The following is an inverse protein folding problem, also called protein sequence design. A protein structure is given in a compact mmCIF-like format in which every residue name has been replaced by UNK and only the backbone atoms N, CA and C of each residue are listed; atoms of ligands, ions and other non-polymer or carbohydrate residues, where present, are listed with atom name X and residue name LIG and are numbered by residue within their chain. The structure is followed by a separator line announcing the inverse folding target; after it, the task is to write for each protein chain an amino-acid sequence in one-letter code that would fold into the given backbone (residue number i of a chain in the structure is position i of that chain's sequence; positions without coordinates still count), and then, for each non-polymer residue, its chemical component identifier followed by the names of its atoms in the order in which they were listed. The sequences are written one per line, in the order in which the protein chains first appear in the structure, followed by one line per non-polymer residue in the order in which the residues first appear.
data_IF_629578126947
#
_entry.id   IF_629578126947
#
_cell.length_a   1.000
_cell.length_b   1.000
_cell.length_c   1.000
_cell.angle_alpha   90.00
_cell.angle_beta   90.00
_cell.angle_gamma   90.00
#
_symmetry.space_group_name_H-M   'P 1'
#
loop_
_entity.id
_entity.type
_entity.pdbx_description
1 polymer ?
#
# COMPACT_ATOMS: atom_id res chain seq x y z
N UNK A 1 35.67 32.54 76.68
CA UNK A 1 35.18 32.54 78.10
C UNK A 1 34.08 31.65 78.25
N UNK A 2 33.74 30.63 78.70
CA UNK A 2 34.80 29.35 78.63
C UNK A 2 33.76 27.97 78.89
N UNK A 3 34.21 26.81 79.07
CA UNK A 3 35.54 25.67 79.54
C UNK A 3 35.32 24.15 78.92
N UNK A 4 35.69 23.62 78.02
CA UNK A 4 37.07 22.87 78.92
C UNK A 4 36.94 21.93 79.97
N UNK A 5 36.72 20.84 79.48
CA UNK A 5 37.60 19.88 80.30
C UNK A 5 36.45 18.47 80.64
N UNK A 6 37.11 17.07 80.30
CA UNK A 6 38.29 16.62 80.66
C UNK A 6 37.82 15.05 80.16
N UNK A 7 38.97 14.41 80.07
CA UNK A 7 38.79 12.98 79.36
C UNK A 7 39.56 11.97 81.31
N UNK A 8 38.98 11.31 81.50
CA UNK A 8 39.64 10.33 82.07
C UNK A 8 39.48 8.87 82.26
N UNK A 9 40.57 8.58 81.70
CA UNK A 9 40.31 6.29 82.10
C UNK A 9 39.98 6.17 83.33
N UNK A 10 39.56 5.03 83.36
CA UNK A 10 39.69 3.72 84.50
C UNK A 10 38.98 2.40 84.24
N UNK A 11 39.37 1.38 84.37
CA UNK A 11 38.97 -0.15 83.63
C UNK A 11 39.48 -0.45 85.15
N UNK A 12 37.62 -1.40 85.70
CA UNK A 12 38.69 -2.52 86.05
C UNK A 12 37.09 -3.59 86.40
N UNK A 13 37.27 -5.25 86.50
CA UNK A 13 36.11 -5.80 85.96
C UNK A 13 35.28 -6.06 86.87
N UNK A 14 33.91 -6.54 87.03
CA UNK A 14 33.31 -7.20 87.37
C UNK A 14 32.00 -8.24 86.66
N UNK A 15 32.05 -9.17 86.53
CA UNK A 15 30.83 -10.26 86.00
C UNK A 15 29.95 -10.00 86.91
N UNK A 16 29.08 -10.33 86.51
CA UNK A 16 27.47 -10.68 87.34
C UNK A 16 26.35 -9.89 86.41
N UNK A 17 25.26 -11.17 86.35
CA UNK A 17 24.20 -10.97 85.68
C UNK A 17 23.04 -9.66 85.25
N UNK A 18 22.83 -9.77 84.18
CA UNK A 18 21.63 -8.76 83.91
C UNK A 18 20.26 -9.52 83.58
N UNK A 19 18.99 -9.96 84.36
CA UNK A 19 17.84 -10.29 83.71
C UNK A 19 17.35 -9.72 82.75
N UNK A 20 17.42 -10.18 81.01
CA UNK A 20 17.23 -9.43 79.76
C UNK A 20 15.53 -9.93 80.16
N UNK A 21 14.91 -8.49 80.40
CA UNK A 21 13.13 -8.48 79.90
C UNK A 21 13.08 -9.64 78.11
N UNK A 22 12.34 -10.81 78.65
CA UNK A 22 11.58 -10.89 77.49
C UNK A 22 10.57 -9.91 77.12
N UNK A 23 11.01 -9.16 76.01
CA UNK A 23 9.62 -8.87 74.81
C UNK A 23 9.76 -10.02 73.98
N UNK A 24 8.24 -10.23 73.85
CA UNK A 24 8.05 -11.08 72.98
C UNK A 24 8.34 -10.27 71.48
N UNK A 25 9.21 -11.15 70.79
CA UNK A 25 9.66 -11.30 69.35
C UNK A 25 8.15 -11.09 68.31
N UNK A 26 7.82 -9.95 67.42
CA UNK A 26 7.14 -10.27 66.71
C UNK A 26 6.94 -11.36 66.44
N UNK A 27 6.36 -12.09 65.94
CA UNK A 27 5.84 -13.01 65.55
C UNK A 27 5.82 -12.95 63.99
N UNK A 28 6.70 -13.37 63.36
CA UNK A 28 6.97 -13.50 61.95
C UNK A 28 5.54 -13.96 61.43
N UNK A 29 5.58 -11.90 60.20
CA UNK A 29 4.60 -12.55 59.87
C UNK A 29 4.67 -13.60 58.29
N UNK A 30 4.19 -14.48 57.84
CA UNK A 30 4.98 -15.80 56.75
C UNK A 30 4.37 -14.93 55.83
N UNK A 31 6.23 -15.21 55.52
CA UNK A 31 6.56 -14.86 53.91
C UNK A 31 5.81 -15.98 53.25
N UNK A 32 4.80 -15.79 52.28
CA UNK A 32 4.45 -16.80 51.22
C UNK A 32 5.36 -16.58 50.18
N UNK A 33 6.20 -17.69 50.42
CA UNK A 33 7.71 -17.70 49.56
C UNK A 33 7.06 -19.12 48.73
N UNK A 34 5.52 -18.68 48.08
CA UNK A 34 5.20 -19.89 47.08
C UNK A 34 4.92 -19.95 46.15
N UNK A 35 5.22 -20.95 44.83
CA UNK A 35 4.45 -20.84 43.37
C UNK A 35 2.94 -21.15 43.42
N UNK A 36 1.77 -20.02 43.18
CA UNK A 36 0.63 -20.42 43.85
C UNK A 36 0.13 -21.62 42.21
N UNK A 37 -0.45 -22.77 42.77
CA UNK A 37 -1.26 -23.35 41.25
C UNK A 37 -2.22 -23.04 41.05
N UNK A 38 -3.08 -23.21 40.35
CA UNK A 38 -4.57 -22.13 40.48
C UNK A 38 -5.42 -22.96 39.14
N UNK A 39 -6.08 -23.61 39.59
CA UNK A 39 -7.18 -24.54 38.50
C UNK A 39 -8.65 -23.98 38.36
N UNK A 40 -9.23 -24.04 36.82
CA UNK A 40 -10.95 -24.16 36.13
C UNK A 40 -10.59 -22.03 37.01
N UNK A 41 -9.91 -21.12 36.50
CA UNK A 41 -9.89 -19.97 36.78
C UNK A 41 -10.79 -18.66 35.46
N UNK A 42 -11.56 -17.93 36.65
CA UNK A 42 -12.07 -16.92 35.76
C UNK A 42 -11.18 -15.43 36.10
N UNK A 43 -10.64 -15.03 35.69
CA UNK A 43 -10.11 -13.64 35.36
C UNK A 43 -11.01 -12.04 34.49
N UNK A 44 -11.07 -11.48 35.30
CA UNK A 44 -12.06 -10.32 35.04
C UNK A 44 -11.67 -8.76 35.31
N UNK A 45 -11.66 -7.86 34.45
CA UNK A 45 -11.70 -6.84 34.75
C UNK A 45 -13.13 -5.63 34.48
N UNK A 46 -13.01 -4.62 35.21
CA UNK A 46 -14.10 -4.33 35.13
C UNK A 46 -13.27 -2.26 35.15
N UNK A 47 -14.21 -1.17 34.53
CA UNK A 47 -14.06 0.27 34.62
C UNK A 47 -14.85 0.42 35.99
N UNK A 48 -14.69 1.79 36.11
CA UNK A 48 -15.10 2.63 37.36
C UNK A 48 -16.83 2.54 37.30
N UNK A 49 -17.17 2.61 36.04
CA UNK A 49 -19.02 2.04 35.98
C UNK A 49 -19.34 0.58 36.25
N UNK A 50 -18.08 0.17 36.59
CA UNK A 50 -18.71 -1.67 36.39
C UNK A 50 -18.82 -2.73 35.18
N UNK A 51 -18.59 -1.68 34.32
CA UNK A 51 -18.87 -2.46 32.74
C UNK A 51 -17.44 -3.45 32.65
N UNK A 52 -17.87 -4.56 32.36
CA UNK A 52 -16.82 -5.53 31.77
C UNK A 52 -15.80 -5.53 30.53
N UNK A 53 -14.65 -4.99 30.97
CA UNK A 53 -13.34 -4.71 29.78
C UNK A 53 -12.54 -5.58 29.24
N UNK A 54 -12.86 -6.74 30.42
CA UNK A 54 -11.94 -8.38 30.04
C UNK A 54 -12.91 -9.58 30.66
N UNK A 55 -12.83 -10.75 29.63
CA UNK A 55 -13.35 -11.42 30.79
C UNK A 55 -12.53 -13.20 30.22
N UNK A 56 -11.94 -13.64 30.78
CA UNK A 56 -10.85 -14.21 30.27
C UNK A 56 -10.86 -15.38 31.46
N UNK A 57 -10.82 -17.55 30.88
CA UNK A 57 -11.09 -18.32 31.35
C UNK A 57 -9.99 -19.17 31.32
N UNK A 58 -9.36 -19.80 32.21
CA UNK A 58 -7.91 -21.10 31.66
C UNK A 58 -7.96 -21.89 32.20
N UNK A 59 -7.37 -23.37 31.88
CA UNK A 59 -7.63 -24.32 32.81
C UNK A 59 -6.45 -24.67 33.85
N UNK A 60 -5.44 -24.01 33.95
CA UNK A 60 -4.46 -24.01 35.00
C UNK A 60 -3.80 -22.49 34.80
N UNK A 61 -3.15 -22.10 36.16
CA UNK A 61 -2.26 -20.83 35.82
C UNK A 61 -1.20 -21.25 37.23
N UNK A 62 -0.33 -20.62 36.85
CA UNK A 62 1.04 -20.39 38.17
C UNK A 62 1.43 -19.00 38.41
N UNK A 63 1.20 -18.72 39.41
CA UNK A 63 1.37 -17.38 39.71
C UNK A 63 3.18 -17.62 40.66
N UNK A 64 4.25 -16.94 40.45
CA UNK A 64 5.35 -16.59 40.76
C UNK A 64 5.43 -15.38 41.75
N UNK A 65 5.97 -14.87 42.75
CA UNK A 65 5.84 -13.94 43.48
C UNK A 65 7.44 -13.18 43.57
N UNK A 66 8.04 -13.33 42.48
CA UNK A 66 9.62 -13.36 41.81
C UNK A 66 9.71 -11.88 41.39
N UNK A 67 8.55 -10.68 42.12
CA UNK A 67 8.70 -9.56 41.31
C UNK A 67 8.19 -8.70 40.60
N UNK A 68 7.87 -9.81 39.90
CA UNK A 68 7.28 -9.39 38.41
C UNK A 68 5.93 -9.39 38.09
N UNK A 69 4.97 -10.18 38.72
CA UNK A 69 3.09 -9.66 38.80
C UNK A 69 2.51 -10.12 37.33
N UNK A 70 3.01 -11.61 37.18
CA UNK A 70 3.06 -12.37 36.14
C UNK A 70 2.21 -13.70 36.03
N UNK A 71 0.79 -13.86 35.20
CA UNK A 71 0.32 -15.48 35.47
C UNK A 71 1.19 -16.18 34.72
N UNK A 72 1.66 -17.46 34.56
CA UNK A 72 1.52 -18.37 33.57
C UNK A 72 0.27 -19.17 33.83
N UNK A 73 -0.51 -18.85 32.34
CA UNK A 73 -1.89 -19.32 31.72
C UNK A 73 -1.52 -20.30 31.31
N UNK A 74 -2.45 -22.11 31.62
CA UNK A 74 -2.49 -23.01 30.41
C UNK A 74 -3.72 -22.76 29.67
N UNK A 75 -4.38 -23.01 28.83
CA UNK A 75 -5.07 -23.08 27.63
C UNK A 75 -6.24 -21.76 28.10
N UNK A 76 -5.71 -20.63 28.09
CA UNK A 76 -6.43 -19.19 27.55
C UNK A 76 -7.75 -19.38 26.97
N UNK A 77 -8.66 -18.72 27.44
CA UNK A 77 -9.99 -18.50 26.23
C UNK A 77 -10.46 -16.98 26.76
N UNK A 78 -11.21 -16.39 25.99
CA UNK A 78 -11.96 -15.29 26.53
C UNK A 78 -12.34 -13.95 25.37
N UNK A 79 -12.95 -12.62 26.18
CA UNK A 79 -13.59 -11.69 25.09
C UNK A 79 -12.85 -10.63 25.50
N UNK A 80 -12.14 -9.84 24.77
CA UNK A 80 -11.90 -7.93 25.25
C UNK A 80 -13.04 -7.69 24.86
N UNK A 81 -13.92 -7.16 25.92
CA UNK A 81 -14.86 -5.89 25.91
C UNK A 81 -14.72 -4.23 25.47
N UNK A 82 -15.93 -3.98 24.24
CA UNK A 82 -16.10 -2.85 24.52
C UNK A 82 -17.39 -2.58 24.94
N UNK A 83 -17.89 -1.49 26.08
CA UNK A 83 -18.87 -1.13 26.56
C UNK A 83 -19.40 -2.08 26.89
N UNK A 84 -19.14 -3.50 27.30
CA UNK A 84 -19.89 -4.51 27.96
C UNK A 84 -19.81 -5.34 26.69
N UNK A 85 -19.43 -5.11 25.43
CA UNK A 85 -19.84 -5.97 24.51
C UNK A 85 -18.56 -6.87 23.93
N UNK A 86 -18.92 -8.39 23.75
CA UNK A 86 -17.65 -8.47 22.97
C UNK A 86 -17.13 -8.35 21.84
N UNK A 87 -16.11 -7.25 21.49
CA UNK A 87 -15.46 -7.05 20.55
C UNK A 87 -14.41 -8.20 19.52
N UNK A 88 -13.91 -8.49 20.72
CA UNK A 88 -12.66 -9.57 20.27
C UNK A 88 -12.92 -10.91 21.17
N UNK A 89 -12.61 -12.08 20.27
CA UNK A 89 -12.15 -13.15 21.38
C UNK A 89 -10.72 -14.24 21.49
N UNK A 90 -10.41 -14.76 22.68
CA UNK A 90 -8.69 -14.55 21.97
C UNK A 90 -8.59 -15.84 22.72
N UNK A 91 -7.80 -17.00 22.02
CA UNK A 91 -7.56 -18.35 22.60
C UNK A 91 -5.67 -18.65 22.59
N UNK A 92 -5.03 -19.24 23.04
CA UNK A 92 -3.74 -19.62 23.34
C UNK A 92 -3.82 -20.87 24.56
N UNK A 93 -2.50 -21.43 23.92
CA UNK A 93 -2.33 -23.30 24.46
C UNK A 93 -1.61 -22.26 25.89
N UNK A 94 -0.35 -21.94 26.13
CA UNK A 94 -0.06 -21.49 26.93
C UNK A 94 0.77 -19.74 26.77
N UNK A 95 0.43 -18.98 27.72
CA UNK A 95 0.78 -17.35 27.88
C UNK A 95 1.38 -17.34 29.11
N UNK A 96 1.97 -15.89 29.01
CA UNK A 96 2.35 -14.93 30.01
C UNK A 96 0.90 -13.84 30.29
N UNK A 97 0.44 -13.79 31.47
CA UNK A 97 -0.69 -12.41 31.53
C UNK A 97 0.13 -11.53 32.73
N UNK A 98 0.02 -10.78 32.64
CA UNK A 98 -0.02 -9.02 33.39
C UNK A 98 -0.76 -8.35 33.22
N UNK A 99 -1.34 -7.23 34.67
CA UNK A 99 -1.97 -6.48 34.21
C UNK A 99 -1.17 -4.95 34.81
N UNK A 100 -1.25 -4.04 33.84
CA UNK A 100 -0.26 -2.68 34.26
C UNK A 100 -1.31 -1.74 33.93
N UNK A 101 -1.52 -0.39 35.07
CA UNK A 101 -2.28 0.50 34.12
C UNK A 101 -2.85 0.29 33.64
N UNK A 102 -4.20 -0.02 33.40
CA UNK A 102 -5.41 -0.38 32.91
C UNK A 102 -5.39 -1.23 31.15
N UNK A 103 -4.03 -1.64 31.27
CA UNK A 103 -3.88 -2.60 30.29
C UNK A 103 -3.00 -4.30 30.42
N UNK A 104 -4.28 -5.03 29.91
CA UNK A 104 -4.01 -6.29 29.61
C UNK A 104 -2.99 -6.68 28.88
N UNK A 105 -1.46 -7.35 29.25
CA UNK A 105 -0.67 -8.17 28.38
C UNK A 105 -0.84 -9.41 28.52
N UNK A 106 -0.09 -9.85 27.18
CA UNK A 106 -0.58 -11.27 26.75
C UNK A 106 0.76 -11.42 26.17
N UNK A 107 1.48 -12.29 27.02
CA UNK A 107 2.80 -12.75 25.96
C UNK A 107 3.11 -14.21 25.72
N UNK A 108 2.94 -14.97 24.14
CA UNK A 108 2.67 -15.94 23.89
C UNK A 108 1.91 -16.19 23.32
N UNK A 109 2.33 -17.17 22.32
CA UNK A 109 1.27 -17.07 20.60
C UNK A 109 -0.26 -17.17 20.69
N UNK A 110 -0.89 -16.36 20.45
CA UNK A 110 -2.12 -16.01 20.79
C UNK A 110 -3.04 -15.72 19.29
N UNK A 111 -4.34 -16.49 19.25
CA UNK A 111 -5.23 -16.18 18.53
C UNK A 111 -6.00 -14.97 18.95
N UNK A 112 -6.41 -13.66 18.46
CA UNK A 112 -7.27 -12.91 18.60
C UNK A 112 -8.49 -12.84 17.30
N UNK A 113 -9.59 -13.32 17.49
CA UNK A 113 -10.83 -13.05 16.30
C UNK A 113 -11.84 -11.86 16.61
N UNK A 114 -11.95 -11.37 15.68
CA UNK A 114 -12.27 -9.74 15.35
C UNK A 114 -14.35 -10.99 15.03
N UNK A 115 -14.73 -10.35 16.18
CA UNK A 115 -15.93 -10.86 16.44
C UNK A 115 -17.00 -10.29 15.09
N UNK A 116 -16.95 -8.82 14.66
CA UNK A 116 -17.85 -8.71 14.08
C UNK A 116 -17.27 -8.90 12.50
N UNK A 117 -16.14 -8.56 12.25
CA UNK A 117 -15.98 -8.50 10.77
C UNK A 117 -14.98 -9.74 10.76
N UNK A 118 -15.51 -11.06 11.30
CA UNK A 118 -15.18 -12.47 11.37
C UNK A 118 -12.89 -12.30 10.69
N UNK A 119 -12.23 -11.63 11.26
CA UNK A 119 -10.95 -11.56 11.03
C UNK A 119 -10.30 -12.09 12.50
N UNK A 120 -8.67 -12.71 11.84
CA UNK A 120 -8.33 -13.20 13.00
C UNK A 120 -6.84 -12.72 12.97
N UNK A 121 -6.53 -12.72 14.00
CA UNK A 121 -5.08 -11.62 14.48
C UNK A 121 -4.06 -12.91 15.19
N UNK A 122 -3.20 -13.56 14.56
CA UNK A 122 -2.05 -13.86 15.24
C UNK A 122 -0.95 -13.27 15.58
N UNK A 123 -0.51 -13.51 16.80
CA UNK A 123 0.76 -12.75 17.40
C UNK A 123 1.22 -13.35 18.06
N UNK A 124 2.59 -13.06 19.26
CA UNK A 124 3.37 -13.65 19.91
C UNK A 124 3.15 -12.58 21.40
N UNK A 125 2.76 -11.04 21.16
CA UNK A 125 2.80 -10.35 21.79
C UNK A 125 1.23 -9.42 21.81
N UNK A 126 0.42 -8.85 22.62
CA UNK A 126 -0.32 -8.45 22.76
C UNK A 126 -0.77 -7.30 23.74
N UNK A 127 -1.80 -5.94 23.29
CA UNK A 127 -1.61 -5.31 24.96
C UNK A 127 -3.35 -5.25 24.41
N UNK A 128 -3.76 -5.19 25.38
CA UNK A 128 -5.03 -4.41 25.37
C UNK A 128 -5.15 -3.43 26.47
N UNK A 129 -6.19 -2.59 25.75
CA UNK A 129 -6.73 -0.90 26.36
C UNK A 129 -8.32 -1.31 26.32
N UNK A 130 -8.82 -1.44 27.11
CA UNK A 130 -10.26 -1.42 27.02
C UNK A 130 -10.92 -0.01 26.83
N UNK A 131 -10.48 1.05 27.76
CA UNK A 131 -11.10 2.11 28.15
C UNK A 131 -10.91 2.75 26.61
N UNK A 132 -9.55 2.78 25.90
CA UNK A 132 -9.85 2.92 24.45
C UNK A 132 -10.28 2.33 23.53
N UNK A 133 -10.72 1.00 23.85
CA UNK A 133 -10.94 0.32 22.42
C UNK A 133 -9.73 0.01 21.62
N UNK A 134 -8.76 -0.47 22.62
CA UNK A 134 -7.20 -0.19 21.56
C UNK A 134 -6.82 -1.67 21.83
N UNK A 135 -6.69 -2.56 20.61
CA UNK A 135 -5.55 -3.54 20.84
C UNK A 135 -4.59 -3.34 20.13
N UNK A 136 -3.06 -4.23 20.49
CA UNK A 136 -1.82 -3.87 19.75
C UNK A 136 -1.40 -4.72 19.50
N UNK A 137 -0.97 -5.42 18.78
CA UNK A 137 -0.09 -6.60 18.49
C UNK A 137 1.04 -6.66 17.73
N UNK A 138 2.03 -7.26 18.20
CA UNK A 138 3.74 -7.52 17.29
C UNK A 138 4.19 -8.56 18.04
N UNK A 139 5.36 -8.66 16.49
CA UNK A 139 6.26 -10.02 17.01
C UNK A 139 5.07 -11.60 16.29
N UNK A 140 5.97 -12.08 14.89
CA UNK A 140 5.07 -12.89 14.58
C UNK A 140 3.77 -12.87 14.46
N UNK A 141 3.53 -11.51 13.71
CA UNK A 141 2.28 -10.94 13.51
C UNK A 141 1.36 -11.21 12.06
N UNK A 142 0.35 -12.34 11.93
CA UNK A 142 0.00 -12.55 11.03
C UNK A 142 -1.86 -12.11 11.15
N UNK A 143 -1.97 -11.57 9.87
CA UNK A 143 -3.36 -10.95 9.93
C UNK A 143 -4.47 -11.52 8.73
N UNK A 144 -5.09 -12.32 8.92
CA UNK A 144 -6.28 -12.64 8.11
C UNK A 144 -7.63 -12.07 8.62
N UNK A 145 -8.12 -11.74 7.20
CA UNK A 145 -10.06 -11.66 7.21
C UNK A 145 -9.98 -12.39 5.73
N UNK A 146 -11.58 -12.40 5.45
CA UNK A 146 -12.03 -13.24 4.54
C UNK A 146 -11.66 -12.55 3.13
N UNK A 147 -11.41 -11.00 3.22
CA UNK A 147 -10.92 -10.14 1.55
C UNK A 147 -9.34 -9.94 1.71
N UNK A 148 -8.82 -10.16 2.35
CA UNK A 148 -7.12 -9.58 2.62
C UNK A 148 -6.23 -10.24 3.73
N UNK A 149 -5.21 -10.72 3.42
CA UNK A 149 -3.92 -10.73 4.19
C UNK A 149 -3.25 -9.64 4.70
N UNK A 150 -2.68 -9.82 5.74
CA UNK A 150 -2.11 -8.97 6.28
C UNK A 150 -0.48 -9.01 6.99
N UNK A 151 0.97 -8.83 6.69
CA UNK A 151 1.49 -9.55 7.73
C UNK A 151 2.11 -7.54 7.67
N UNK A 152 2.78 -7.83 9.39
CA UNK A 152 3.60 -6.61 9.73
C UNK A 152 4.72 -6.65 10.85
N UNK A 153 5.37 -5.59 11.34
CA UNK A 153 5.68 -5.64 12.79
C UNK A 153 4.80 -5.42 13.61
N UNK A 154 4.36 -4.85 13.50
CA UNK A 154 3.14 -3.91 14.69
C UNK A 154 1.69 -3.53 14.18
N UNK A 155 0.74 -3.98 14.78
CA UNK A 155 -0.56 -3.89 14.80
C UNK A 155 -1.15 -2.56 15.55
N UNK A 156 -2.01 -1.58 15.57
CA UNK A 156 -2.92 -0.99 16.24
C UNK A 156 -4.38 -1.27 15.86
N UNK A 157 -5.07 -1.51 16.56
CA UNK A 157 -6.70 -1.91 16.19
C UNK A 157 -7.47 -1.20 16.80
N UNK A 158 -8.21 0.08 16.54
CA UNK A 158 -8.91 0.73 17.04
C UNK A 158 -10.74 0.07 16.83
N UNK A 159 -11.46 -0.15 17.52
CA UNK A 159 -12.49 -0.66 17.60
C UNK A 159 -13.77 0.46 17.57
N UNK A 160 -13.71 1.50 17.96
CA UNK A 160 -14.24 2.58 18.35
C UNK A 160 -14.54 2.98 16.82
N UNK A 161 -13.41 3.23 16.21
CA UNK A 161 -13.06 3.42 14.62
C UNK A 161 -13.39 2.61 13.60
N UNK A 162 -13.68 1.23 14.01
CA UNK A 162 -13.20 0.31 13.24
C UNK A 162 -11.72 0.45 12.02
N UNK A 163 -11.10 0.18 12.81
CA UNK A 163 -9.61 1.17 11.50
C UNK A 163 -8.60 0.21 12.10
N UNK A 164 -7.29 -0.59 11.54
CA UNK A 164 -6.98 -1.29 11.86
C UNK A 164 -5.53 -0.30 11.00
N UNK A 165 -4.57 -0.03 11.74
CA UNK A 165 -2.96 0.52 11.58
C UNK A 165 -2.02 -0.78 11.42
N UNK A 166 -1.57 -0.85 9.92
CA UNK A 166 -0.15 -2.03 10.21
C UNK A 166 0.63 -1.03 9.81
N UNK A 167 2.23 -1.37 11.15
CA UNK A 167 3.32 -0.72 10.92
C UNK A 167 4.96 -1.48 10.35
N UNK A 168 5.46 -0.80 9.63
CA UNK A 168 6.72 -1.62 9.34
C UNK A 168 6.75 -2.67 8.49
N UNK A 169 7.57 -2.88 7.15
CA UNK A 169 7.12 -3.83 6.50
C UNK A 169 5.92 -4.78 6.07
N UNK A 170 5.05 -3.38 5.68
CA UNK A 170 3.25 -4.03 5.44
C UNK A 170 3.78 -4.94 4.31
N UNK A 171 3.44 -5.90 4.04
CA UNK A 171 2.61 -6.74 2.92
C UNK A 171 1.19 -7.29 3.10
N UNK A 172 0.70 -6.90 1.90
CA UNK A 172 -0.73 -7.25 2.08
C UNK A 172 -1.18 -7.62 0.80
N UNK A 173 -1.76 -8.76 0.92
CA UNK A 173 -2.51 -10.02 -0.63
C UNK A 173 -4.05 -10.07 -0.23
N UNK A 174 -4.23 -10.19 -1.96
CA UNK A 174 -5.87 -10.08 -1.85
C UNK A 174 -5.84 -11.47 -1.26
N UNK A 175 -7.58 -11.77 -0.72
CA UNK A 175 -7.90 -13.04 -0.28
C UNK A 175 -9.45 -13.46 -1.62
N UNK A 176 -9.49 -12.09 -2.59
CA UNK A 176 -10.47 -12.37 -3.59
C UNK A 176 -10.04 -12.39 -4.55
N UNK A 177 -10.89 -13.69 -4.80
CA UNK A 177 -10.76 -14.68 -6.86
C UNK A 177 -10.47 -13.71 -7.54
N UNK A 178 -11.29 -12.42 -7.76
CA UNK A 178 -11.10 -11.72 -8.61
C UNK A 178 -10.03 -10.46 -8.50
N UNK A 179 -8.85 -10.68 -7.55
CA UNK A 179 -8.07 -10.10 -7.29
C UNK A 179 -6.94 -10.61 -6.56
N UNK A 180 -6.69 -11.94 -6.93
CA UNK A 180 -6.31 -13.14 -6.68
C UNK A 180 -4.40 -12.35 -6.49
N UNK A 181 -4.08 -12.24 -7.75
CA UNK A 181 -2.61 -11.92 -7.89
C UNK A 181 -1.97 -10.51 -6.89
N UNK A 182 -3.00 -10.00 -6.29
CA UNK A 182 -3.06 -8.59 -6.07
C UNK A 182 -2.44 -8.73 -4.62
N UNK A 183 -0.75 -7.91 -4.92
CA UNK A 183 -0.19 -7.83 -3.91
C UNK A 183 0.37 -6.18 -3.54
N UNK A 184 0.31 -5.33 -2.14
CA UNK A 184 0.56 -4.49 -1.58
C UNK A 184 1.89 -4.35 -0.83
N UNK A 185 2.39 -4.07 -0.98
CA UNK A 185 3.81 -3.55 -0.03
C UNK A 185 3.91 -1.80 0.59
N UNK A 186 3.97 -1.76 1.64
CA UNK A 186 4.27 -0.33 2.17
C UNK A 186 4.38 -0.23 4.06
N UNK A 187 5.28 0.85 4.26
CA UNK A 187 5.83 0.62 5.61
C UNK A 187 4.45 1.33 7.02
N UNK A 188 3.55 1.87 6.08
CA UNK A 188 2.11 2.37 6.83
C UNK A 188 0.57 2.05 5.42
N UNK A 189 0.44 1.16 6.28
CA UNK A 189 -1.01 1.01 5.90
C UNK A 189 -2.52 1.24 7.25
N UNK A 190 -3.55 1.74 6.93
CA UNK A 190 -4.54 1.56 7.32
C UNK A 190 -5.82 1.20 6.62
N UNK A 191 -6.54 0.74 7.72
CA UNK A 191 -7.50 -0.28 6.83
C UNK A 191 -8.65 0.38 7.71
N UNK A 192 -9.60 0.86 7.01
CA UNK A 192 -10.94 1.08 7.30
C UNK A 192 -12.10 0.59 7.11
N UNK A 193 -12.32 -0.59 7.83
CA UNK A 193 -13.06 -1.67 8.01
C UNK A 193 -14.16 -1.52 7.59
N UNK A 194 -15.41 -0.53 8.12
CA UNK A 194 -17.04 -0.09 7.20
C UNK A 194 -16.77 0.33 6.24
N UNK A 195 -15.68 1.11 5.51
CA UNK A 195 -16.02 1.80 3.92
C UNK A 195 -14.91 0.47 3.15
N UNK A 196 -14.33 -0.17 3.71
CA UNK A 196 -14.01 -1.76 2.88
C UNK A 196 -12.35 -1.27 1.93
N UNK A 197 -11.95 -0.04 2.63
CA UNK A 197 -11.00 0.95 2.23
C UNK A 197 -9.41 1.00 2.62
N UNK A 198 -8.52 -0.03 2.35
CA UNK A 198 -6.78 -0.05 2.71
C UNK A 198 -6.08 1.52 1.43
N UNK A 199 -5.95 2.56 3.13
CA UNK A 199 -5.17 3.07 2.70
C UNK A 199 -3.58 3.17 2.89
N UNK A 200 -2.45 3.26 1.63
CA UNK A 200 -1.19 2.66 1.95
C UNK A 200 -0.06 4.13 1.68
N UNK A 201 0.89 3.99 2.65
CA UNK A 201 1.67 5.11 2.52
C UNK A 201 1.56 6.66 3.18
N UNK A 202 0.24 6.51 3.98
CA UNK A 202 -0.24 7.45 4.73
C UNK A 202 0.98 8.45 5.38
N UNK A 203 0.64 9.64 5.53
CA UNK A 203 1.82 10.67 6.12
C UNK A 203 3.16 10.31 5.17
N UNK A 204 3.28 10.04 3.88
CA UNK A 204 4.33 9.67 3.28
C UNK A 204 5.38 9.01 3.26
N UNK A 205 5.18 7.97 4.53
CA UNK A 205 6.26 6.85 4.86
C UNK A 205 6.54 5.79 4.21
N UNK A 206 7.32 5.44 3.39
CA UNK A 206 7.65 4.18 3.16
C UNK A 206 6.95 3.64 1.11
N UNK A 207 6.28 5.05 0.81
CA UNK A 207 5.68 4.86 -0.66
C UNK A 207 4.82 3.69 -0.42
N UNK A 208 4.57 3.61 -1.64
CA UNK A 208 4.15 2.19 -2.21
C UNK A 208 4.59 1.30 -3.34
N UNK A 209 3.99 -0.11 -3.30
CA UNK A 209 4.40 -1.16 -4.54
C UNK A 209 3.28 -1.82 -4.35
N UNK A 210 2.44 -1.85 -5.83
CA UNK A 210 1.69 -2.73 -5.69
C UNK A 210 1.76 -3.90 -7.03
N UNK A 211 1.61 -4.88 -6.70
CA UNK A 211 2.29 -5.67 -7.76
C UNK A 211 0.87 -6.53 -8.16
N UNK A 212 0.69 -6.63 -9.53
CA UNK A 212 -0.93 -7.19 -10.13
C UNK A 212 -0.54 -8.35 -10.82
N UNK A 213 -1.60 -8.88 -11.79
CA UNK A 213 -1.59 -9.68 -12.75
C UNK A 213 -0.83 -9.81 -13.86
N UNK A 214 -0.26 -11.03 -13.93
CA UNK A 214 1.00 -11.09 -15.08
C UNK A 214 2.95 -10.64 -14.43
N UNK A 215 2.37 -9.98 -12.84
CA UNK A 215 3.70 -9.46 -12.06
C UNK A 215 3.86 -7.87 -12.35
N UNK A 216 2.86 -7.06 -13.46
CA UNK A 216 2.77 -5.80 -13.25
C UNK A 216 2.98 -5.01 -12.40
N UNK A 217 4.09 -4.01 -12.12
CA UNK A 217 4.36 -3.31 -10.87
C UNK A 217 3.90 -2.17 -11.23
N UNK A 218 3.27 -1.46 -9.82
CA UNK A 218 2.78 0.04 -9.59
C UNK A 218 3.67 0.55 -8.63
N UNK A 219 4.07 1.96 -8.73
CA UNK A 219 4.90 2.74 -7.43
C UNK A 219 4.73 3.67 -7.58
N UNK A 220 4.01 4.50 -6.16
CA UNK A 220 3.36 5.59 -6.05
C UNK A 220 4.02 6.21 -4.55
N UNK A 221 3.67 7.04 -3.92
CA UNK A 221 3.93 7.52 -2.49
C UNK A 221 3.02 7.17 -2.02
N UNK A 222 1.41 7.12 -2.42
CA UNK A 222 0.31 6.21 -1.88
C UNK A 222 -0.72 5.65 -2.41
N UNK A 223 -1.41 4.61 -2.33
CA UNK A 223 -2.31 3.95 -2.68
C UNK A 223 -3.55 3.96 -1.66
N UNK A 224 -4.70 3.78 -2.75
CA UNK A 224 -5.99 3.49 -2.17
C UNK A 224 -6.28 2.48 -2.92
N UNK A 225 -6.65 1.13 -2.11
CA UNK A 225 -7.59 0.15 -2.50
C UNK A 225 -9.15 0.11 -1.84
N UNK A 226 -10.09 0.34 -3.06
CA UNK A 226 -11.16 0.04 -2.77
C UNK A 226 -11.82 -1.13 -3.01
N UNK A 227 -12.32 -2.12 -1.61
CA UNK A 227 -12.42 -3.73 -2.20
C UNK A 227 -13.75 -3.60 -2.97
N UNK A 228 -14.85 -2.90 -2.85
CA UNK A 228 -16.37 -2.77 -3.23
C UNK A 228 -16.32 -2.25 -5.10
N UNK A 229 -14.71 -1.18 -5.18
CA UNK A 229 -15.42 -0.68 -6.28
C UNK A 229 -13.86 -1.72 -6.94
N UNK A 230 -13.80 -2.19 -6.98
CA UNK A 230 -12.43 -3.19 -7.49
C UNK A 230 -11.57 -2.50 -8.08
N UNK A 231 -11.07 -1.15 -7.33
CA UNK A 231 -10.34 -0.18 -7.69
C UNK A 231 -8.84 0.20 -7.07
N UNK A 232 -7.79 -0.10 -7.32
CA UNK A 232 -6.75 0.58 -7.14
C UNK A 232 -6.46 1.77 -7.18
N UNK A 233 -6.27 3.15 -6.75
CA UNK A 233 -5.89 4.39 -7.01
C UNK A 233 -4.71 4.67 -6.20
N UNK A 234 -4.02 5.13 -6.96
CA UNK A 234 -1.92 5.30 -7.11
C UNK A 234 -2.34 6.93 -7.26
N UNK A 235 -1.48 7.84 -6.45
CA UNK A 235 -1.30 8.71 -6.36
C UNK A 235 0.38 9.59 -6.16
N UNK A 236 0.34 10.66 -6.62
CA UNK A 236 2.13 11.04 -6.63
C UNK A 236 3.29 10.40 -6.93
N UNK A 237 3.90 10.80 -7.69
CA UNK A 237 4.93 10.48 -8.78
C UNK A 237 4.84 8.56 -9.14
N UNK A 238 3.64 8.47 -9.76
CA UNK A 238 3.09 7.02 -10.10
C UNK A 238 3.94 6.23 -11.03
N UNK A 239 4.56 5.21 -10.93
CA UNK A 239 5.21 4.98 -12.22
C UNK A 239 4.42 3.26 -12.59
N UNK A 240 4.54 2.92 -13.47
CA UNK A 240 3.43 1.59 -13.82
C UNK A 240 4.29 1.05 -14.93
N UNK A 241 4.88 -0.16 -14.53
CA UNK A 241 5.98 -1.11 -15.38
C UNK A 241 5.01 -2.06 -15.75
N UNK A 242 4.70 -2.46 -16.77
CA UNK A 242 3.84 -3.37 -17.48
C UNK A 242 4.98 -4.11 -18.11
N UNK A 243 5.10 -5.80 -17.88
CA UNK A 243 5.68 -6.86 -18.55
C UNK A 243 5.66 -7.25 -19.59
N UNK A 244 4.00 -7.08 -19.87
CA UNK A 244 3.36 -7.35 -21.36
C UNK A 244 2.61 -7.10 -21.69
N UNK A 245 2.54 -5.74 -22.84
CA UNK A 245 3.71 -5.84 -23.19
C UNK A 245 4.67 -4.87 -22.44
N UNK A 246 6.44 -4.71 -22.53
CA UNK A 246 7.00 -3.84 -21.92
C UNK A 246 7.01 -2.59 -21.86
N UNK A 247 5.75 -1.75 -21.21
CA UNK A 247 5.66 -0.20 -21.30
C UNK A 247 6.20 0.07 -19.89
N UNK A 248 6.44 1.13 -19.71
CA UNK A 248 6.35 2.20 -18.76
C UNK A 248 6.00 3.62 -18.65
N UNK A 249 4.99 3.54 -17.48
CA UNK A 249 4.26 4.79 -17.83
C UNK A 249 4.71 5.73 -16.30
N UNK A 250 4.44 7.32 -16.77
CA UNK A 250 4.61 7.93 -15.69
C UNK A 250 3.43 9.03 -15.19
N UNK A 251 2.84 8.85 -14.24
CA UNK A 251 1.92 9.95 -14.03
C UNK A 251 1.82 10.36 -12.59
N UNK A 252 0.33 11.53 -12.40
CA UNK A 252 0.69 12.01 -10.90
C UNK A 252 -0.73 10.94 -9.98
N UNK A 253 -1.58 10.67 -10.82
CA UNK A 253 -2.95 9.83 -10.52
C UNK A 253 -2.94 8.93 -11.72
N UNK A 254 -3.11 7.42 -11.47
CA UNK A 254 -3.35 6.59 -12.22
C UNK A 254 -4.21 5.46 -11.26
N UNK A 255 -5.27 4.82 -11.92
CA UNK A 255 -6.55 3.96 -11.24
C UNK A 255 -6.15 2.70 -11.90
N UNK A 256 -6.11 1.80 -10.88
CA UNK A 256 -6.33 0.21 -12.12
C UNK A 256 -7.73 -0.23 -11.61
N UNK A 257 -8.32 -0.63 -12.56
CA UNK A 257 -9.53 -1.00 -12.00
C UNK A 257 -9.53 -2.46 -12.69
N UNK A 258 -9.51 -3.45 -11.43
CA UNK A 258 -9.61 -4.84 -11.60
C UNK A 258 -10.49 -5.17 -12.39
N UNK A 259 -12.09 -5.01 -12.01
CA UNK A 259 -13.28 -5.39 -13.24
C UNK A 259 -13.12 -5.33 -14.44
N UNK A 260 -12.68 -4.46 -15.07
CA UNK A 260 -12.70 -4.23 -15.48
C UNK A 260 -11.36 -3.98 -16.73
N UNK A 261 -10.15 -4.82 -16.04
CA UNK A 261 -8.78 -4.84 -16.65
C UNK A 261 -8.09 -3.74 -17.38
N UNK A 262 -8.15 -2.70 -16.40
CA UNK A 262 -7.93 -1.34 -17.15
C UNK A 262 -7.14 -0.24 -16.25
N UNK A 263 -6.04 0.38 -17.01
CA UNK A 263 -5.07 0.87 -16.29
C UNK A 263 -5.84 2.87 -16.81
N UNK A 264 -5.88 3.54 -15.99
CA UNK A 264 -6.54 4.72 -16.32
C UNK A 264 -6.03 6.22 -15.47
N UNK A 265 -5.70 6.62 -16.51
CA UNK A 265 -5.06 8.29 -15.97
C UNK A 265 -5.77 9.39 -16.40
N UNK A 266 -6.83 10.06 -15.68
CA UNK A 266 -7.49 11.34 -15.76
C UNK A 266 -6.16 12.73 -15.52
N UNK A 267 -5.26 12.44 -15.25
CA UNK A 267 -4.02 13.59 -15.08
C UNK A 267 -3.36 13.12 -16.29
N UNK A 268 -2.27 14.04 -16.77
CA UNK A 268 -1.47 14.31 -17.74
C UNK A 268 -0.52 12.89 -17.77
N UNK A 269 -0.04 12.19 -18.36
CA UNK A 269 0.90 10.92 -18.04
C UNK A 269 1.55 11.09 -19.57
N UNK A 270 2.76 10.44 -18.99
CA UNK A 270 4.18 10.09 -20.09
C UNK A 270 4.38 8.73 -20.14
N UNK A 271 4.75 7.86 -21.33
CA UNK A 271 4.38 6.29 -21.77
C UNK A 271 5.72 6.41 -22.80
N UNK A 272 6.16 5.61 -22.12
CA UNK A 272 7.51 4.75 -22.91
C UNK A 272 7.30 3.40 -23.42
N UNK A 273 7.90 2.87 -24.62
CA UNK A 273 8.08 1.68 -25.22
C UNK A 273 9.00 1.09 -25.57
N UNK A 274 10.14 0.95 -24.63
CA UNK A 274 11.44 0.83 -24.92
C UNK A 274 12.33 0.33 -25.86
N UNK A 275 11.81 -0.90 -25.90
CA UNK A 275 12.05 -2.11 -26.99
C UNK A 275 11.54 -1.56 -28.37
N UNK A 276 11.00 -0.68 -28.66
CA UNK A 276 10.56 0.00 -29.89
C UNK A 276 11.43 1.57 -29.70
N UNK A 277 11.79 2.30 -29.25
CA UNK A 277 12.15 3.67 -28.97
C UNK A 277 11.21 4.50 -29.59
N UNK A 278 9.99 4.11 -28.69
CA UNK A 278 8.63 5.45 -28.70
C UNK A 278 8.16 6.08 -27.63
N UNK A 279 8.79 7.11 -27.42
CA UNK A 279 8.27 8.34 -26.33
C UNK A 279 6.63 8.87 -26.37
N UNK A 280 5.92 9.30 -25.67
CA UNK A 280 4.39 9.79 -25.79
C UNK A 280 4.13 10.52 -24.31
N UNK A 281 2.93 11.44 -24.73
CA UNK A 281 2.69 12.09 -23.39
C UNK A 281 1.68 12.41 -23.85
N UNK A 282 0.74 12.41 -22.80
CA UNK A 282 -0.92 12.55 -22.97
C UNK A 282 -1.51 13.02 -21.46
N UNK A 283 -2.68 14.03 -22.24
CA UNK A 283 -3.50 14.42 -20.93
C UNK A 283 -4.37 13.41 -20.35
N UNK A 284 -4.71 12.27 -20.51
CA UNK A 284 -5.80 11.29 -20.20
C UNK A 284 -5.38 10.13 -21.32
N UNK A 285 -5.20 9.36 -20.53
CA UNK A 285 -5.21 7.92 -21.06
C UNK A 285 -5.98 6.50 -20.14
N UNK A 286 -6.07 5.84 -21.07
CA UNK A 286 -6.82 4.36 -20.96
C UNK A 286 -6.04 3.28 -21.65
N UNK A 287 -5.46 2.27 -20.92
CA UNK A 287 -5.21 1.00 -21.14
C UNK A 287 -6.17 0.13 -21.00
N UNK A 288 -6.64 -0.75 -21.88
CA UNK A 288 -7.17 -2.27 -21.87
C UNK A 288 -6.10 -3.22 -21.91
N UNK A 289 -5.79 -3.83 -20.58
CA UNK A 289 -4.77 -5.23 -20.60
C UNK A 289 -5.17 -6.19 -21.10
N UNK A 290 -6.69 -6.79 -21.24
CA UNK A 290 -7.50 -7.83 -22.03
C UNK A 290 -6.56 -7.95 -23.14
N UNK A 291 -6.90 -6.69 -24.47
CA UNK A 291 -6.53 -6.40 -25.30
C UNK A 291 -5.43 -6.06 -25.91
N UNK A 292 -4.51 -5.21 -25.24
CA UNK A 292 -3.32 -4.66 -25.17
C UNK A 292 -3.54 -3.79 -25.99
N UNK A 293 -4.36 -2.89 -25.59
CA UNK A 293 -5.28 -1.17 -26.63
C UNK A 293 -4.85 -0.21 -25.25
N UNK A 294 -4.17 0.95 -25.84
CA UNK A 294 -4.13 2.22 -25.05
C UNK A 294 -5.37 3.28 -26.04
N UNK A 295 -5.56 4.01 -25.31
CA UNK A 295 -6.47 4.96 -26.19
C UNK A 295 -6.13 6.56 -25.07
N UNK A 296 -5.40 7.28 -25.84
CA UNK A 296 -4.73 8.42 -25.05
C UNK A 296 -5.27 9.96 -25.62
N UNK A 297 -5.68 10.93 -25.31
CA UNK A 297 -6.45 12.48 -25.64
C UNK A 297 -5.02 13.38 -25.51
N UNK A 298 -5.38 13.61 -26.14
CA UNK A 298 -4.62 14.70 -26.61
C UNK A 298 -3.17 14.88 -26.83
N UNK A 299 -2.62 13.44 -27.35
CA UNK A 299 -1.40 13.07 -27.80
C UNK A 299 -0.56 13.62 -28.30
N UNK A 300 0.80 13.57 -28.11
CA UNK A 300 1.95 13.23 -28.94
C UNK A 300 2.70 11.86 -28.81
N UNK A 301 3.34 11.37 -30.02
CA UNK A 301 4.14 10.58 -29.70
C UNK A 301 5.36 10.58 -30.51
N UNK A 302 6.46 10.58 -30.15
CA UNK A 302 7.94 10.12 -30.95
C UNK A 302 8.76 9.13 -30.77
N UNK A 303 9.23 9.53 -32.32
CA UNK A 303 9.34 7.60 -32.86
C UNK A 303 10.52 7.65 -32.90
N UNK A 304 11.87 7.11 -32.25
CA UNK A 304 13.25 7.35 -32.36
C UNK A 304 13.72 7.14 -33.59
N UNK A 305 13.53 5.61 -33.87
CA UNK A 305 13.91 4.81 -35.21
C UNK A 305 13.26 5.28 -36.80
N UNK A 306 12.27 5.78 -36.53
CA UNK A 306 11.57 6.49 -37.48
C UNK A 306 11.74 8.00 -37.43
N UNK A 307 12.33 9.15 -36.42
CA UNK A 307 12.73 9.79 -36.70
C UNK A 307 11.27 11.33 -36.79
N UNK A 308 10.53 10.44 -36.17
CA UNK A 308 9.29 11.00 -36.55
C UNK A 308 8.20 11.77 -34.86
N UNK A 309 7.16 12.58 -35.21
CA UNK A 309 6.57 13.00 -34.40
C UNK A 309 5.33 13.41 -34.85
N UNK A 310 4.50 12.12 -34.05
CA UNK A 310 2.82 12.14 -34.24
C UNK A 310 2.18 13.44 -33.49
N UNK A 311 1.25 14.19 -33.57
CA UNK A 311 0.17 15.12 -32.77
C UNK A 311 -1.37 14.72 -33.22
N UNK A 312 -2.24 14.32 -32.40
CA UNK A 312 -3.88 13.86 -32.34
C UNK A 312 -4.61 14.86 -31.09
N UNK A 313 -5.57 14.75 -31.31
CA UNK A 313 -6.32 15.16 -30.43
C UNK A 313 -6.83 13.87 -29.74
N UNK A 314 -7.21 12.57 -30.68
CA UNK A 314 -7.36 11.31 -29.98
C UNK A 314 -6.48 10.32 -30.70
N UNK A 315 -5.66 9.58 -30.23
CA UNK A 315 -5.23 8.16 -30.71
C UNK A 315 -5.10 7.30 -30.02
N UNK A 316 -5.59 5.99 -30.58
CA UNK A 316 -5.95 4.64 -30.29
C UNK A 316 -4.30 4.01 -30.87
N UNK A 317 -3.76 3.17 -30.17
CA UNK A 317 -2.33 2.75 -30.53
C UNK A 317 -2.90 1.15 -30.15
N UNK A 318 -2.88 0.19 -31.13
CA UNK A 318 -2.90 -1.30 -30.69
C UNK A 318 -2.00 -1.94 -31.00
N UNK A 319 -1.26 -1.84 -29.58
CA UNK A 319 0.37 -2.41 -28.99
C UNK A 319 0.54 -3.67 -29.73
N UNK A 320 0.11 -4.60 -29.43
CA UNK A 320 0.78 -5.60 -30.38
C UNK A 320 0.50 -6.02 -31.81
N UNK A 321 -0.11 -5.01 -32.71
CA UNK A 321 -0.07 -4.68 -34.07
C UNK A 321 0.68 -3.86 -34.78
N UNK A 322 1.34 -3.24 -33.13
CA UNK A 322 2.40 -1.79 -33.58
C UNK A 322 1.86 -0.76 -34.83
N UNK A 323 0.15 -0.78 -34.56
CA UNK A 323 -0.40 0.05 -35.13
C UNK A 323 -1.14 1.27 -34.10
N UNK A 324 -0.94 2.67 -34.83
CA UNK A 324 -1.44 3.94 -34.50
C UNK A 324 -2.56 4.48 -35.32
N UNK A 325 -3.47 4.19 -34.58
CA UNK A 325 -4.82 5.45 -35.26
C UNK A 325 -5.11 6.69 -34.67
N UNK A 326 -5.01 7.62 -35.43
CA UNK A 326 -5.18 9.35 -34.63
C UNK A 326 -6.41 9.73 -35.76
N UNK A 327 -6.81 10.49 -34.86
CA UNK A 327 -7.90 11.33 -35.34
C UNK A 327 -8.11 12.48 -34.17
N UNK A 328 -8.30 14.11 -35.13
CA UNK A 328 -8.70 15.06 -34.75
C UNK A 328 -7.47 15.87 -34.78
N UNK A 329 -7.06 16.99 -35.80
CA UNK A 329 -6.05 17.65 -36.34
C UNK A 329 -4.88 16.94 -35.79
N UNK A 330 -4.99 15.89 -37.18
CA UNK A 330 -3.83 14.76 -36.96
C UNK A 330 -1.96 15.83 -37.53
N UNK A 331 -1.52 15.70 -36.98
CA UNK A 331 0.09 16.27 -37.59
C UNK A 331 0.91 15.35 -37.33
N UNK A 332 2.26 14.73 -38.53
CA UNK A 332 3.04 14.04 -38.08
C UNK A 332 3.60 14.93 -39.11
N UNK A 333 5.35 15.06 -37.89
CA UNK A 333 6.34 15.82 -38.61
C UNK A 333 7.30 15.08 -39.03
N UNK A 334 8.61 14.97 -39.72
CA UNK A 334 9.96 14.41 -39.70
C UNK A 334 10.85 15.77 -40.03
N UNK A 335 12.12 15.70 -40.43
CA UNK A 335 12.89 16.54 -40.39
C UNK A 335 12.90 17.13 -41.96
N UNK A 336 12.39 16.71 -42.70
CA UNK A 336 12.11 17.43 -44.39
C UNK A 336 11.08 17.08 -44.93
N UNK A 337 9.73 16.97 -43.89
CA UNK A 337 8.42 16.54 -44.16
C UNK A 337 7.24 16.47 -43.36
N UNK A 338 6.39 17.52 -43.60
CA UNK A 338 5.14 17.47 -42.43
C UNK A 338 3.59 17.08 -43.59
N UNK A 339 2.81 16.48 -42.73
CA UNK A 339 1.78 15.73 -43.13
C UNK A 339 1.08 15.86 -42.00
N UNK A 340 -0.25 16.78 -42.70
CA UNK A 340 -1.51 17.15 -41.68
C UNK A 340 -3.04 16.77 -42.28
N UNK A 341 -3.95 16.17 -41.24
CA UNK A 341 -5.30 15.46 -41.66
C UNK A 341 -5.65 15.52 -40.84
N UNK A 342 -7.50 14.67 -40.77
CA UNK A 342 -8.16 14.70 -39.97
C UNK A 342 -7.99 13.60 -39.28
N UNK A 343 -7.62 11.93 -40.02
CA UNK A 343 -7.46 11.00 -39.50
C UNK A 343 -6.19 10.42 -40.17
N UNK A 344 -5.42 9.46 -39.41
CA UNK A 344 -4.26 8.64 -39.97
C UNK A 344 -4.21 7.40 -39.20
N UNK A 345 -4.16 6.61 -40.04
CA UNK A 345 -3.55 4.98 -39.97
C UNK A 345 -1.99 5.03 -39.96
N UNK A 346 -1.16 4.69 -39.14
CA UNK A 346 0.20 4.73 -39.05
C UNK A 346 0.32 3.02 -38.81
N UNK A 347 0.91 2.45 -39.66
CA UNK A 347 1.58 0.82 -39.16
C UNK A 347 3.21 0.63 -39.35
N UNK A 348 3.68 0.82 -38.31
CA UNK A 348 4.93 0.93 -37.71
C UNK A 348 6.12 0.57 -38.22
N UNK A 349 5.46 -1.37 -38.31
CA UNK A 349 6.13 -2.12 -39.04
C UNK A 349 6.62 -2.06 -40.43
N UNK A 350 6.06 -1.94 -41.50
CA UNK A 350 5.67 -0.87 -42.60
C UNK A 350 6.08 -0.14 -43.01
N UNK A 351 6.23 0.67 -41.83
CA UNK A 351 6.38 2.23 -42.12
C UNK A 351 5.74 2.92 -42.88
N UNK A 352 4.57 2.60 -42.95
CA UNK A 352 3.05 3.12 -43.72
C UNK A 352 2.16 4.24 -43.33
N UNK A 353 1.74 5.27 -44.10
CA UNK A 353 1.28 6.24 -43.60
C UNK A 353 -0.37 6.44 -44.30
N UNK A 354 -1.26 5.97 -43.83
CA UNK A 354 -2.40 6.54 -44.66
C UNK A 354 -3.30 7.21 -44.19
N UNK A 355 -3.44 8.68 -44.63
CA UNK A 355 -4.24 9.89 -44.22
C UNK A 355 -5.68 10.04 -44.95
N UNK A 356 -6.40 10.85 -44.32
CA UNK A 356 -7.72 10.45 -44.64
C UNK A 356 -8.61 11.49 -44.14
N UNK A 357 -9.04 12.92 -45.12
CA UNK A 357 -9.80 14.23 -44.59
C UNK A 357 -8.78 15.17 -44.88
N UNK A 358 -8.64 15.97 -45.61
CA UNK A 358 -8.21 17.47 -45.68
C UNK A 358 -6.77 17.26 -45.46
N UNK A 359 -6.13 16.20 -46.77
CA UNK A 359 -4.39 15.86 -46.44
C UNK A 359 -3.87 17.39 -46.83
N UNK A 360 -2.95 17.54 -46.19
CA UNK A 360 -1.91 18.71 -46.72
C UNK A 360 -0.60 18.32 -46.63
N UNK A 361 0.08 18.24 -47.49
CA UNK A 361 1.55 17.01 -47.15
C UNK A 361 2.56 19.02 -47.59
N UNK A 362 3.46 18.76 -47.69
CA UNK A 362 4.80 19.19 -47.54
C UNK A 362 6.38 19.05 -47.24
N UNK A 363 7.08 18.73 -48.41
CA UNK A 363 8.18 18.25 -48.00
C UNK A 363 9.05 19.38 -48.65
N UNK A 364 10.30 20.05 -47.75
CA UNK A 364 11.10 20.83 -47.51
C UNK A 364 12.11 21.11 -48.91
N UNK A 365 13.04 19.81 -48.93
CA UNK A 365 14.04 19.13 -49.71
C UNK A 365 14.02 19.75 -51.30
N UNK A 366 12.37 18.70 -51.40
CA UNK A 366 12.10 18.94 -53.00
C UNK A 366 11.19 20.58 -53.36
N UNK A 367 10.56 21.35 -51.94
CA UNK A 367 9.63 22.56 -52.54
C UNK A 367 8.48 22.04 -52.89
N UNK A 368 7.80 20.79 -52.28
CA UNK A 368 6.93 19.96 -52.70
C UNK A 368 5.93 20.27 -51.84
N UNK A 369 4.65 20.95 -52.17
CA UNK A 369 3.37 21.19 -51.73
C UNK A 369 2.05 20.31 -52.38
N UNK A 370 1.24 19.75 -51.47
CA UNK A 370 0.29 18.51 -51.76
C UNK A 370 -1.12 18.72 -51.12
N UNK A 371 -1.95 19.38 -51.55
CA UNK A 371 -2.96 18.89 -50.98
C UNK A 371 -4.29 17.71 -51.64
N UNK A 372 -4.99 16.87 -50.94
CA UNK A 372 -5.70 15.95 -51.34
C UNK A 372 -6.99 15.42 -50.19
N UNK A 373 -7.51 14.52 -50.96
CA UNK A 373 -8.65 14.09 -50.07
C UNK A 373 -8.07 12.83 -48.89
N UNK A 374 -7.62 12.15 -49.45
CA UNK A 374 -6.23 10.96 -49.10
C UNK A 374 -5.00 10.94 -49.68
N UNK A 375 -4.53 9.91 -48.76
CA UNK A 375 -2.56 10.08 -49.14
C UNK A 375 -2.41 8.80 -48.06
N UNK A 376 -1.33 7.91 -49.18
CA UNK A 376 -0.83 6.63 -48.58
C UNK A 376 0.98 7.23 -48.38
N UNK A 377 1.46 6.54 -47.42
CA UNK A 377 3.38 7.33 -47.82
C UNK A 377 3.98 5.99 -46.88
N UNK A 378 5.13 5.78 -47.15
CA UNK A 378 6.04 5.33 -46.82
C UNK A 378 7.06 5.88 -45.98
N UNK A 379 7.34 5.96 -44.97
CA UNK A 379 8.45 6.46 -44.32
C UNK A 379 9.68 6.33 -44.56
N UNK A 380 9.89 5.15 -44.72
CA UNK A 380 11.77 4.07 -45.21
C UNK A 380 11.78 5.19 -46.70
N UNK A 381 10.82 5.14 -47.49
CA UNK A 381 11.14 5.58 -49.39
C UNK A 381 11.07 7.14 -49.18
N UNK A 382 10.59 8.30 -48.45
CA UNK A 382 9.57 9.34 -48.49
C UNK A 382 9.19 9.14 -49.64
N UNK A 383 8.02 8.16 -49.87
CA UNK A 383 7.14 8.26 -51.23
C UNK A 383 5.46 8.68 -50.92
N UNK A 384 5.30 9.67 -51.22
CA UNK A 384 3.41 10.09 -51.33
C UNK A 384 3.18 9.86 -52.31
N UNK A 385 1.45 9.18 -52.17
CA UNK A 385 0.52 8.94 -53.27
C UNK A 385 -0.48 9.67 -52.46
N UNK A 386 -0.87 10.84 -53.09
CA UNK A 386 -2.07 11.93 -52.73
C UNK A 386 -3.03 11.64 -53.57
N UNK A 387 -4.52 11.24 -53.14
CA UNK A 387 -5.46 11.26 -54.23
C UNK A 387 -6.51 11.80 -53.54
N UNK A 388 -7.41 12.12 -55.12
CA UNK A 388 -9.03 12.99 -54.97
C UNK A 388 -8.54 14.47 -55.72
N UNK A 389 -9.38 15.33 -54.92
CA UNK A 389 -9.07 16.57 -55.42
C UNK A 389 -7.58 17.32 -55.28
N UNK A 390 -6.58 16.88 -56.17
CA UNK A 390 -5.05 17.45 -56.11
C UNK A 390 -4.86 18.40 -56.06
N UNK A 391 -4.39 19.56 -55.42
CA UNK A 391 -3.37 20.55 -56.05
C UNK A 391 -2.09 20.55 -55.56
N UNK A 392 -1.37 20.71 -56.05
CA UNK A 392 0.15 20.72 -56.00
C UNK A 392 1.05 21.95 -56.56
N UNK A 393 1.51 22.32 -56.13
CA UNK A 393 2.91 23.52 -55.45
C UNK A 393 4.15 23.57 -55.50
N UNK A 394 4.62 23.87 -56.80
CA UNK A 394 6.03 23.77 -57.22
C UNK A 394 7.07 25.24 -56.29
N UNK A 395 7.39 25.78 -55.80
CA UNK A 395 7.61 27.55 -56.17
C UNK A 395 8.94 27.53 -56.59
N UNK A 396 9.19 27.53 -57.78
CA UNK A 396 9.82 27.93 -59.26
C UNK A 396 10.76 29.15 -58.63
N UNK A 397 12.30 28.90 -58.45
CA UNK A 397 12.81 30.05 -58.13
C UNK A 397 13.42 30.20 -59.91
N UNK A 398 12.51 31.20 -60.48
CA UNK A 398 13.76 32.13 -61.32
C UNK A 398 14.69 33.26 -60.98
N UNK A 399 16.08 32.72 -60.92
CA UNK A 399 17.09 33.08 -61.07
C UNK A 399 16.96 33.68 -62.28
N UNK A 400 16.90 35.01 -62.84
CA UNK A 400 17.09 35.94 -63.83
C UNK A 400 18.48 36.55 -63.91
N UNK A 401 19.03 36.28 -65.04
CA UNK A 401 20.34 36.40 -65.09
C UNK A 401 21.54 37.71 -64.86
#
# INVERSE_FOLDING_TARGET
MPLLRLVLLGSLAGCGWVDAWIGDEPTPEPEVTGAVRLQNLTLQQTDDQGQILWLLQADGARYSDGGLQQIEIDNLRGDLRVAGKPTYTLEAKAVKVRQRNDQLWIEGRTTVTDVAARGTIVADQFVWRGDRALLQAQKNLQIRYPQVAITAQRLEADSQRQELRALKAVQVTSSLPEAQDLRLSTDVLVWQQEQERLLAGVGGAGGVTVVGVAGDRLRAQEAEWSIPQQQVTLRRSVQVDLQEPRLLARGELIQWRIDRQQIISDAPLTVEYPSQGITGQARRGVLFLDDNRAIFENARLQSQPQAAQLRAQRLTWRIPQQQVEASGHVEIQRPNATLRTAQLVWRMPQQEVEAQGGVFYHQANSRIQVRGQQAKGWLDRQEVIVTGRVQTQVPVQLRLP
#
